data_IF_819814058761
#
_entry.id   IF_819814058761
#
_cell.length_a   1.000
_cell.length_b   1.000
_cell.length_c   1.000
_cell.angle_alpha   90.00
_cell.angle_beta   90.00
_cell.angle_gamma   90.00
#
_symmetry.space_group_name_H-M   'P 1'
#
loop_
_entity.id
_entity.type
_entity.pdbx_description
1 polymer ?
#
# COMPACT_ATOMS: atom_id res chain seq x y z
N UNK A 1 9.92 -6.92 -2.61
CA UNK A 1 9.18 -8.62 -1.68
C UNK A 1 8.24 -8.78 -2.51
N UNK A 2 7.68 -10.17 -2.47
CA UNK A 2 6.52 -10.88 -2.66
C UNK A 2 5.38 -10.31 -1.53
N UNK A 3 4.38 -9.66 -1.24
CA UNK A 3 3.62 -9.18 -0.47
C UNK A 3 2.22 -10.31 -0.11
N UNK A 4 1.64 -10.74 -1.59
CA UNK A 4 0.82 -11.87 -1.34
C UNK A 4 1.28 -12.86 -2.84
N UNK A 5 1.00 -14.25 -1.95
CA UNK A 5 1.30 -15.45 -3.12
C UNK A 5 0.05 -15.95 -3.45
N UNK A 6 -1.03 -15.51 -3.23
CA UNK A 6 -2.25 -16.57 -3.72
C UNK A 6 -2.24 -15.51 -5.51
N UNK A 7 -1.92 -14.89 -4.96
CA UNK A 7 -1.60 -13.58 -6.04
C UNK A 7 -1.00 -12.86 -6.27
N UNK A 8 0.77 -13.14 -6.82
CA UNK A 8 1.74 -12.89 -7.00
C UNK A 8 2.14 -11.09 -7.43
N UNK A 9 1.39 -10.65 -6.17
CA UNK A 9 1.60 -9.21 -5.95
C UNK A 9 3.12 -8.53 -5.01
N UNK A 10 4.19 -7.69 -5.49
CA UNK A 10 4.97 -7.18 -4.82
C UNK A 10 4.58 -5.86 -3.86
N UNK A 11 5.46 -5.68 -3.20
CA UNK A 11 5.67 -4.47 -2.61
C UNK A 11 5.49 -3.05 -3.60
N UNK A 12 6.40 -3.04 -4.63
CA UNK A 12 6.50 -2.46 -5.77
C UNK A 12 5.16 -1.81 -6.29
N UNK A 13 4.69 -3.04 -7.04
CA UNK A 13 3.13 -2.80 -7.10
C UNK A 13 2.40 -2.24 -5.87
N UNK A 14 2.48 -2.49 -5.17
CA UNK A 14 1.59 -1.48 -3.55
C UNK A 14 2.05 -0.07 -4.13
N UNK A 15 2.87 -0.27 -4.13
CA UNK A 15 3.81 1.52 -3.92
C UNK A 15 3.44 2.31 -5.01
N UNK A 16 3.35 1.28 -6.59
CA UNK A 16 3.06 2.19 -7.26
C UNK A 16 1.68 2.27 -7.21
N UNK A 17 0.49 1.42 -6.87
CA UNK A 17 -0.92 2.13 -6.64
C UNK A 17 -1.06 2.87 -5.77
N UNK A 18 -0.26 3.41 -4.50
CA UNK A 18 -0.38 4.69 -3.81
C UNK A 18 -0.21 5.66 -4.61
N UNK A 19 1.06 5.10 -5.34
CA UNK A 19 1.03 6.82 -6.42
C UNK A 19 0.04 7.06 -7.34
N UNK A 20 -0.79 6.05 -7.98
CA UNK A 20 -2.32 6.48 -8.46
C UNK A 20 -3.07 6.44 -7.76
N UNK A 21 -2.73 6.96 -6.59
CA UNK A 21 -4.00 7.50 -5.39
C UNK A 21 -4.61 6.37 -4.70
N UNK A 22 -4.49 5.01 -4.70
CA UNK A 22 -5.20 3.82 -3.94
C UNK A 22 -4.65 4.30 -2.95
N UNK A 23 -5.73 4.62 -1.68
CA UNK A 23 -6.03 4.77 -0.42
C UNK A 23 -6.43 3.37 0.41
N UNK A 24 -6.88 2.22 0.28
CA UNK A 24 -7.44 0.98 0.64
C UNK A 24 -6.92 0.17 -0.26
N UNK A 25 -7.03 -1.08 0.55
CA UNK A 25 -6.91 -2.90 -0.22
C UNK A 25 -7.96 -2.83 -1.29
N UNK A 26 -8.66 -2.75 -1.29
CA UNK A 26 -10.05 -2.56 -1.78
C UNK A 26 -9.86 -2.08 -3.75
N UNK A 27 -8.66 -0.75 -3.52
CA UNK A 27 -8.09 -0.61 -4.61
C UNK A 27 -7.19 -0.90 -5.42
N UNK A 28 -6.37 -2.24 -4.90
CA UNK A 28 -5.26 -2.60 -4.92
C UNK A 28 -5.90 -4.01 -5.60
N UNK A 29 -6.77 -4.62 -5.54
CA UNK A 29 -7.34 -6.04 -6.18
C UNK A 29 -6.34 -6.63 -7.27
N UNK A 30 -6.13 -7.76 -6.61
CA UNK A 30 -6.74 -8.87 -5.93
C UNK A 30 -6.51 -8.98 -4.90
N UNK A 31 -5.13 -8.43 -4.27
CA UNK A 31 -4.48 -8.90 -2.87
C UNK A 31 -5.43 -8.96 -1.87
N UNK A 32 -5.10 -10.07 -0.50
CA UNK A 32 -5.93 -10.79 0.54
C UNK A 32 -7.20 -10.78 0.42
N UNK A 33 -7.61 -11.32 -1.18
CA UNK A 33 -8.89 -12.19 -1.18
C UNK A 33 -9.51 -13.04 -1.65
N UNK A 34 -7.83 -13.84 -1.25
CA UNK A 34 -7.99 -15.41 -1.27
C UNK A 34 -7.74 -15.87 0.16
N UNK A 35 -6.86 -16.11 0.94
CA UNK A 35 -6.09 -16.53 1.96
C UNK A 35 -6.41 -15.70 3.29
N UNK A 36 -6.25 -14.41 2.59
CA UNK A 36 -6.00 -13.02 3.62
C UNK A 36 -5.48 -12.94 4.43
N UNK A 37 -3.85 -13.57 4.47
CA UNK A 37 -2.74 -13.70 5.19
C UNK A 37 -1.65 -12.52 5.02
N UNK A 38 -1.68 -11.82 3.68
CA UNK A 38 -1.16 -10.49 3.45
C UNK A 38 -1.95 -9.50 3.95
N UNK A 39 -2.88 -9.48 4.18
CA UNK A 39 -4.06 -8.21 4.58
C UNK A 39 -3.25 -7.36 5.16
N UNK A 40 -2.66 -7.35 6.58
CA UNK A 40 -2.16 -6.28 7.34
C UNK A 40 -1.15 -6.14 6.75
N UNK A 41 -0.16 -6.81 5.88
CA UNK A 41 1.44 -6.80 5.47
C UNK A 41 0.85 -5.72 4.49
N UNK A 42 0.02 -5.58 3.24
CA UNK A 42 0.01 -5.15 2.54
C UNK A 42 -0.76 -3.60 2.92
N UNK A 43 -1.61 -3.53 3.67
CA UNK A 43 -2.36 -2.20 4.24
C UNK A 43 -1.59 -1.34 4.99
N UNK A 44 -0.58 -1.72 5.60
CA UNK A 44 0.79 -1.25 6.56
C UNK A 44 1.63 -0.81 5.22
N UNK A 45 1.99 -1.40 4.23
CA UNK A 45 2.75 -0.85 3.00
C UNK A 45 1.85 0.41 2.30
N UNK A 46 0.72 -0.11 1.80
CA UNK A 46 -0.16 1.22 1.17
C UNK A 46 -0.46 2.45 2.10
N UNK A 47 -0.44 1.95 3.64
CA UNK A 47 -0.15 3.64 4.05
C UNK A 47 1.00 3.77 3.98
N UNK A 48 2.29 3.45 4.68
CA UNK A 48 3.50 3.67 4.20
C UNK A 48 3.82 4.43 3.35
N UNK A 49 3.37 3.70 2.02
CA UNK A 49 3.66 4.79 0.55
C UNK A 49 2.83 5.91 0.39
N UNK A 50 1.19 5.59 0.91
CA UNK A 50 0.61 6.87 0.52
C UNK A 50 1.05 8.10 1.44
N UNK A 51 1.50 7.82 3.12
CA UNK A 51 1.99 9.16 3.64
C UNK A 51 3.58 9.55 2.84
N UNK A 52 4.51 8.82 2.26
CA UNK A 52 5.98 8.91 2.19
C UNK A 52 5.26 9.77 0.57
N UNK A 53 3.89 9.98 0.05
CA UNK A 53 3.45 10.85 -1.04
C UNK A 53 3.04 12.50 -0.48
N UNK A 54 2.38 12.08 0.65
CA UNK A 54 2.24 13.66 1.52
C UNK A 54 4.07 13.79 1.65
N UNK A 55 3.94 15.42 1.02
CA UNK A 55 5.34 16.07 1.40
C UNK A 55 5.08 16.25 3.11
N UNK A 56 6.25 15.70 3.68
CA UNK A 56 6.49 15.98 5.15
C UNK A 56 6.25 17.13 5.50
N UNK A 57 4.99 17.06 6.23
CA UNK A 57 4.46 18.20 6.77
C UNK A 57 5.94 19.25 7.21
N UNK A 58 5.58 20.15 6.29
CA UNK A 58 6.91 21.24 6.75
C UNK A 58 6.19 21.97 8.37
N UNK A 59 7.00 21.91 9.65
CA UNK A 59 6.43 22.39 10.26
C UNK A 59 6.15 23.31 10.40
N UNK A 60 5.22 24.24 11.09
CA UNK A 60 4.74 25.98 10.76
C UNK A 60 5.90 26.63 11.14
N UNK A 61 6.62 27.30 10.56
CA UNK A 61 7.64 28.15 10.47
C UNK A 61 7.28 28.88 12.06
N UNK A 62 7.25 28.87 12.90
CA UNK A 62 6.79 29.60 14.31
C UNK A 62 7.95 29.75 15.02
#
# INVERSE_FOLDING_TARGET
MYVCLCYPTTERQIRAAALCGARRLRDIRPVATQCGKCARCAHALLRKAARELLPAATPPSL
#
